data_IF_878344703977
#
_entry.id   IF_878344703977
#
_cell.length_a   1.000
_cell.length_b   1.000
_cell.length_c   1.000
_cell.angle_alpha   90.00
_cell.angle_beta   90.00
_cell.angle_gamma   90.00
#
_symmetry.space_group_name_H-M   'P 1'
#
loop_
_entity.id
_entity.type
_entity.pdbx_description
1 polymer ?
#
# COMPACT_ATOMS: atom_id res chain seq x y z
N UNK A 1 7.02 -5.14 11.29
CA UNK A 1 7.94 -3.83 11.21
C UNK A 1 7.92 -2.65 12.88
N UNK A 2 6.50 -2.54 13.22
CA UNK A 2 6.50 -1.39 14.22
C UNK A 2 8.09 -1.63 15.56
N UNK A 3 8.44 -2.60 15.66
CA UNK A 3 9.65 -3.32 16.67
C UNK A 3 10.53 -3.23 15.92
N UNK A 4 10.81 -2.90 14.48
CA UNK A 4 12.14 -2.85 14.29
C UNK A 4 12.79 -1.89 14.20
N UNK A 5 11.77 -0.84 13.10
CA UNK A 5 11.63 0.55 13.34
C UNK A 5 11.52 1.57 14.81
N UNK A 6 11.13 0.95 15.66
CA UNK A 6 11.64 1.45 16.40
C UNK A 6 13.09 1.21 17.20
N UNK A 7 13.71 -0.04 17.04
CA UNK A 7 14.72 -0.36 17.49
C UNK A 7 15.69 0.50 16.06
N UNK A 8 15.44 1.05 14.81
CA UNK A 8 16.76 1.53 14.57
C UNK A 8 16.58 3.06 14.79
N UNK A 9 15.35 3.56 14.99
CA UNK A 9 15.27 5.41 15.47
C UNK A 9 16.15 5.25 17.27
N UNK A 10 15.90 4.24 18.15
CA UNK A 10 16.61 3.48 19.31
C UNK A 10 17.97 3.76 19.01
N UNK A 11 18.25 2.90 18.09
CA UNK A 11 19.96 3.28 17.68
C UNK A 11 20.44 4.10 17.05
N UNK A 12 19.87 4.78 16.39
CA UNK A 12 20.52 6.20 15.35
C UNK A 12 20.41 7.08 16.50
N UNK A 13 18.97 7.00 17.43
CA UNK A 13 19.16 7.96 19.12
C UNK A 13 20.13 7.32 19.77
N UNK A 14 20.34 6.54 20.01
CA UNK A 14 21.70 6.23 20.31
C UNK A 14 23.03 6.46 20.43
N UNK A 15 23.02 6.55 18.71
CA UNK A 15 24.68 6.63 18.16
C UNK A 15 24.31 8.50 18.02
N UNK A 16 22.94 9.08 18.21
CA UNK A 16 23.30 10.54 18.24
C UNK A 16 23.66 11.05 19.90
N UNK A 17 23.16 10.29 20.83
CA UNK A 17 23.33 10.74 21.90
C UNK A 17 24.48 10.57 22.41
N UNK A 18 24.97 9.17 21.98
CA UNK A 18 26.16 8.52 22.69
C UNK A 18 27.23 9.40 21.67
N UNK A 19 27.53 10.28 20.19
CA UNK A 19 28.47 11.01 19.98
C UNK A 19 28.04 12.14 20.85
N UNK A 20 27.17 13.13 21.33
CA UNK A 20 27.01 14.01 21.73
C UNK A 20 27.51 14.05 22.94
N UNK A 21 27.78 12.91 24.29
CA UNK A 21 27.98 12.58 25.01
C UNK A 21 29.47 12.57 24.82
N UNK A 22 29.90 11.66 24.13
CA UNK A 22 31.17 11.64 23.44
C UNK A 22 31.83 12.94 23.19
N UNK A 23 31.37 13.65 22.84
CA UNK A 23 31.75 15.49 22.30
C UNK A 23 31.55 15.79 23.16
N UNK A 24 30.84 15.97 24.47
CA UNK A 24 30.89 17.08 25.59
C UNK A 24 32.02 16.58 26.54
N UNK A 25 32.51 14.84 26.68
CA UNK A 25 33.48 14.30 27.37
C UNK A 25 34.97 14.60 27.08
N UNK A 26 34.98 15.05 25.42
CA UNK A 26 36.14 14.82 25.16
C UNK A 26 36.89 16.22 24.83
N UNK A 27 36.23 17.49 25.72
CA UNK A 27 36.21 18.94 25.37
C UNK A 27 36.44 19.43 24.61
N UNK A 28 36.06 18.94 22.94
CA UNK A 28 36.22 19.50 22.11
C UNK A 28 34.69 20.78 21.52
N UNK A 29 34.30 20.68 22.72
CA UNK A 29 33.02 21.59 22.72
C UNK A 29 33.55 23.01 23.23
N UNK A 30 34.18 23.17 23.31
CA UNK A 30 34.44 24.95 23.77
C UNK A 30 33.77 25.82 22.84
N UNK A 31 32.82 25.84 22.16
CA UNK A 31 32.00 26.65 21.71
C UNK A 31 30.36 26.68 22.58
N UNK A 32 30.25 27.70 23.21
CA UNK A 32 28.86 28.14 23.43
C UNK A 32 27.75 27.04 23.84
N UNK A 33 27.20 26.97 24.33
CA UNK A 33 26.13 25.94 24.43
C UNK A 33 25.15 26.19 23.94
N UNK A 34 24.66 27.37 23.50
CA UNK A 34 23.70 27.67 22.10
C UNK A 34 24.08 27.04 20.77
N UNK A 35 25.15 26.67 20.48
CA UNK A 35 25.99 26.43 18.94
C UNK A 35 25.50 24.45 18.93
N UNK A 36 24.91 24.04 20.18
CA UNK A 36 25.51 22.71 20.25
C UNK A 36 24.14 22.35 20.16
N UNK A 37 23.27 22.98 21.07
CA UNK A 37 21.88 22.63 21.10
C UNK A 37 20.82 22.74 19.37
N UNK A 38 22.04 23.60 19.24
CA UNK A 38 20.76 24.01 17.49
C UNK A 38 21.46 23.23 16.59
N UNK A 39 22.45 22.69 16.70
CA UNK A 39 23.18 21.27 15.93
C UNK A 39 22.15 20.01 16.00
N UNK A 40 21.88 19.57 17.30
CA UNK A 40 21.29 18.39 17.62
C UNK A 40 20.15 18.68 17.28
N UNK A 41 19.31 20.10 17.28
CA UNK A 41 17.75 20.05 16.91
C UNK A 41 17.51 19.92 14.73
N UNK A 42 19.37 20.28 14.64
CA UNK A 42 19.15 20.08 12.78
C UNK A 42 19.32 18.76 12.81
N UNK A 43 20.04 18.38 13.04
CA UNK A 43 20.32 16.40 13.08
C UNK A 43 18.63 15.93 13.39
N UNK A 44 18.39 15.96 14.59
CA UNK A 44 16.91 15.65 14.77
C UNK A 44 16.01 15.96 13.91
N UNK A 45 16.03 16.81 12.98
CA UNK A 45 15.02 17.23 12.28
C UNK A 45 15.39 16.51 10.55
N UNK A 46 17.06 16.25 10.43
CA UNK A 46 16.98 15.87 9.42
C UNK A 46 16.57 14.14 8.65
N UNK A 47 16.84 13.42 10.76
CA UNK A 47 16.33 11.89 11.01
C UNK A 47 15.18 11.74 9.72
N UNK A 48 13.68 12.27 9.66
CA UNK A 48 13.26 11.83 9.14
C UNK A 48 13.20 12.40 8.12
N UNK A 49 13.59 13.47 7.51
CA UNK A 49 14.07 14.29 5.99
C UNK A 49 14.65 12.96 5.26
N UNK A 50 16.04 12.14 5.72
CA UNK A 50 16.53 11.35 5.27
C UNK A 50 15.84 10.04 5.29
N UNK A 51 14.78 9.48 5.70
CA UNK A 51 14.50 8.36 6.18
C UNK A 51 13.59 8.86 4.71
N UNK A 52 12.73 9.36 4.99
CA UNK A 52 11.72 9.27 3.64
C UNK A 52 12.38 9.75 2.23
N UNK A 53 13.19 10.50 2.06
CA UNK A 53 14.01 10.52 0.94
C UNK A 53 14.56 9.58 0.71
N UNK A 54 14.87 8.41 1.35
CA UNK A 54 15.16 6.67 1.21
C UNK A 54 14.51 6.24 0.95
N UNK A 55 13.36 6.11 1.46
CA UNK A 55 12.02 5.52 0.67
C UNK A 55 11.20 5.99 -0.63
N UNK A 56 11.80 7.35 -0.38
CA UNK A 56 11.03 7.90 -2.06
C UNK A 56 12.19 7.30 -3.15
N UNK A 57 13.88 7.56 -3.36
CA UNK A 57 14.14 7.00 -4.16
C UNK A 57 14.33 5.54 -4.35
N UNK A 58 13.94 4.78 -3.24
CA UNK A 58 13.85 3.68 -3.43
C UNK A 58 12.32 3.25 -4.03
N UNK A 59 11.10 4.09 -4.23
CA UNK A 59 9.74 3.40 -4.95
C UNK A 59 10.17 4.37 -6.10
N UNK A 60 10.75 5.27 -6.57
CA UNK A 60 11.12 5.96 -7.51
C UNK A 60 11.98 4.63 -8.85
N UNK A 61 13.02 3.94 -8.28
CA UNK A 61 13.56 3.08 -8.47
C UNK A 61 12.60 1.80 -9.58
N UNK A 62 11.66 1.68 -8.61
CA UNK A 62 10.70 0.74 -9.23
C UNK A 62 9.61 1.65 -9.85
N UNK A 63 9.48 2.50 -10.08
CA UNK A 63 8.56 3.48 -11.11
C UNK A 63 9.70 3.92 -11.87
N UNK A 64 10.46 3.91 -12.05
CA UNK A 64 12.08 4.22 -13.48
C UNK A 64 11.83 2.73 -14.33
N UNK A 65 12.44 1.96 -13.71
CA UNK A 65 12.13 0.35 -14.03
C UNK A 65 11.00 0.03 -14.68
N UNK A 66 10.01 0.24 -13.91
CA UNK A 66 8.27 -0.34 -14.57
C UNK A 66 8.42 0.40 -15.98
N UNK A 67 8.37 1.89 -15.92
CA UNK A 67 8.19 2.69 -17.07
C UNK A 67 9.45 1.94 -18.16
N UNK A 68 10.91 1.55 -17.76
CA UNK A 68 11.15 1.00 -19.15
C UNK A 68 11.02 -0.04 -19.80
N UNK A 69 10.00 -1.17 -18.34
CA UNK A 69 9.20 -2.21 -19.10
C UNK A 69 7.94 -1.79 -19.44
N UNK A 70 7.75 -0.36 -19.83
CA UNK A 70 6.21 0.20 -20.58
C UNK A 70 4.92 -0.49 -19.27
N UNK A 71 5.05 -0.62 -18.06
CA UNK A 71 4.47 -0.69 -16.88
C UNK A 71 3.48 0.71 -17.12
N UNK A 72 2.09 1.32 -16.73
CA UNK A 72 1.33 1.89 -16.75
C UNK A 72 1.44 2.37 -15.06
N UNK A 73 2.06 3.82 -14.78
CA UNK A 73 2.39 4.63 -13.39
C UNK A 73 0.56 4.21 -13.27
N UNK A 74 0.34 3.92 -11.73
CA UNK A 74 -1.10 4.23 -10.79
C UNK A 74 -1.19 4.94 -9.71
N UNK A 75 0.23 4.84 -9.12
CA UNK A 75 0.05 5.05 -7.87
C UNK A 75 1.39 5.27 -7.27
N UNK A 76 1.77 6.07 -6.42
CA UNK A 76 3.03 6.44 -5.66
C UNK A 76 2.89 6.76 -4.33
N UNK A 77 2.95 6.11 -3.20
CA UNK A 77 2.94 6.81 -1.49
C UNK A 77 4.20 6.73 -1.14
N UNK A 78 4.60 7.69 -0.95
CA UNK A 78 5.67 7.62 0.50
C UNK A 78 5.21 8.69 1.39
N UNK A 79 5.36 7.80 2.82
CA UNK A 79 4.83 8.50 3.96
C UNK A 79 3.70 8.96 3.68
N UNK A 80 2.95 10.24 4.25
CA UNK A 80 2.14 11.20 4.29
C UNK A 80 2.04 11.37 2.93
N UNK A 81 2.13 11.36 1.92
CA UNK A 81 2.18 11.71 0.27
C UNK A 81 1.65 10.70 -0.42
N UNK A 82 0.55 10.73 -1.47
CA UNK A 82 0.50 9.83 -2.04
C UNK A 82 0.36 10.82 -3.21
N UNK A 83 0.93 9.96 -4.52
CA UNK A 83 0.81 10.95 -5.84
C UNK A 83 -0.22 9.62 -6.79
N UNK A 84 -1.21 10.31 -7.44
CA UNK A 84 -1.97 9.50 -8.31
C UNK A 84 -1.86 9.48 -9.57
N UNK A 85 -2.48 8.43 -10.00
CA UNK A 85 -3.15 8.63 -11.86
C UNK A 85 -4.07 8.54 -11.47
N UNK A 86 -5.04 9.66 -12.05
CA UNK A 86 -6.46 9.40 -12.26
C UNK A 86 -6.72 10.22 -13.46
N UNK A 87 -7.39 9.20 -14.53
CA UNK A 87 -7.68 9.22 -15.59
C UNK A 87 -6.27 9.93 -16.30
N UNK A 88 -6.23 11.32 -16.71
CA UNK A 88 -4.99 12.05 -17.07
C UNK A 88 -4.34 12.69 -16.79
N UNK A 89 -5.11 12.88 -15.06
CA UNK A 89 -4.18 14.02 -14.31
C UNK A 89 -3.59 13.05 -12.99
N UNK A 90 -2.66 13.88 -12.60
CA UNK A 90 -1.71 13.51 -11.08
C UNK A 90 -2.76 14.29 -10.21
N UNK A 91 -2.81 13.49 -9.10
CA UNK A 91 -3.35 13.90 -7.85
C UNK A 91 -2.61 13.77 -7.17
N UNK A 92 -2.15 14.96 -6.26
CA UNK A 92 -1.62 14.90 -4.77
C UNK A 92 -2.48 14.55 -3.53
N UNK A 93 -2.97 13.81 -2.58
CA UNK A 93 -3.30 13.48 -1.84
C UNK A 93 -2.80 13.45 -0.73
N UNK A 94 -3.03 13.44 0.82
CA UNK A 94 -2.18 13.60 2.33
C UNK A 94 -2.77 11.85 2.39
N UNK A 95 -1.70 11.20 2.66
CA UNK A 95 -2.15 9.73 3.03
C UNK A 95 -2.67 9.63 4.84
N UNK A 96 -3.50 9.62 5.27
CA UNK A 96 -4.33 9.58 6.61
C UNK A 96 -4.16 8.04 6.75
N UNK A 97 -3.72 6.91 6.66
CA UNK A 97 -3.54 5.63 7.24
C UNK A 97 -2.26 5.91 8.24
N UNK A 98 -2.24 4.28 8.78
CA UNK A 98 -1.15 4.20 9.43
C UNK A 98 0.33 3.75 8.67
N UNK A 99 -0.21 3.70 8.09
CA UNK A 99 1.63 2.70 7.06
C UNK A 99 2.09 4.21 6.68
N UNK A 100 2.24 5.16 7.52
CA UNK A 100 2.53 6.66 7.04
C UNK A 100 4.48 6.33 7.34
N UNK A 101 4.92 4.99 7.88
CA UNK A 101 6.38 5.27 8.27
C UNK A 101 7.13 4.38 6.43
N UNK A 102 5.91 4.07 5.41
CA UNK A 102 6.65 2.67 4.18
C UNK A 102 6.56 3.79 2.80
N UNK A 103 6.75 3.01 1.84
CA UNK A 103 6.36 4.02 0.49
C UNK A 103 5.75 2.44 -0.16
N UNK A 104 5.45 2.80 -0.97
CA UNK A 104 4.43 1.65 -2.44
C UNK A 104 4.52 2.21 -3.74
N UNK A 105 4.61 1.53 -4.12
CA UNK A 105 4.55 2.01 -6.19
C UNK A 105 3.45 0.79 -7.08
N UNK A 106 2.43 1.31 -7.25
CA UNK A 106 1.65 0.63 -8.30
C UNK A 106 1.59 0.92 -9.51
N UNK A 107 2.11 -0.02 -10.33
CA UNK A 107 2.18 -0.16 -11.65
C UNK A 107 0.97 -1.22 -12.43
N UNK A 108 0.57 -0.80 -13.24
CA UNK A 108 -0.30 -1.30 -14.35
C UNK A 108 0.76 -1.91 -15.36
N UNK A 109 0.61 -3.96 -15.64
CA UNK A 109 1.61 -4.23 -16.97
C UNK A 109 0.92 -4.19 -18.14
N UNK A 110 1.92 -4.58 -19.02
CA UNK A 110 1.19 -4.59 -20.25
C UNK A 110 0.88 -5.83 -20.37
N UNK A 111 -0.49 -6.31 -20.87
CA UNK A 111 -0.86 -7.51 -21.23
C UNK A 111 0.39 -8.66 -22.25
N UNK A 112 0.59 -7.69 -23.15
CA UNK A 112 1.54 -8.33 -24.18
C UNK A 112 2.86 -9.30 -23.75
N UNK A 113 3.75 -10.12 -23.74
CA UNK A 113 5.00 -10.44 -23.81
C UNK A 113 5.26 -11.27 -22.18
N UNK A 114 6.69 -11.70 -22.15
CA UNK A 114 6.36 -12.27 -21.27
C UNK A 114 6.83 -11.52 -19.96
N UNK A 115 5.87 -11.94 -19.07
CA UNK A 115 5.55 -10.99 -17.64
C UNK A 115 6.72 -10.79 -16.78
N UNK A 116 7.12 -12.16 -16.73
CA UNK A 116 8.31 -12.79 -15.48
C UNK A 116 9.54 -11.54 -16.09
N UNK A 117 9.79 -11.82 -17.23
CA UNK A 117 11.17 -10.92 -17.68
C UNK A 117 10.75 -8.87 -17.52
N UNK A 118 9.80 -9.19 -17.94
CA UNK A 118 9.57 -7.07 -17.54
C UNK A 118 9.70 -7.44 -16.10
N UNK A 119 8.65 -8.08 -14.74
CA UNK A 119 9.30 -8.14 -13.46
C UNK A 119 9.95 -8.24 -13.17
N UNK A 120 11.34 -8.93 -13.19
CA UNK A 120 11.91 -8.67 -12.87
C UNK A 120 12.93 -7.41 -12.61
N UNK A 121 12.90 -6.48 -13.76
CA UNK A 121 13.75 -5.17 -13.88
C UNK A 121 12.93 -4.89 -12.81
N UNK A 122 11.48 -4.56 -12.88
CA UNK A 122 10.57 -3.54 -11.92
C UNK A 122 11.06 -4.08 -10.80
N UNK A 123 11.02 -5.34 -10.25
CA UNK A 123 11.21 -5.75 -8.51
C UNK A 123 12.76 -5.02 -8.51
N UNK A 124 13.57 -5.52 -9.13
CA UNK A 124 14.86 -4.91 -8.84
C UNK A 124 15.25 -3.45 -8.83
N UNK A 125 14.19 -2.89 -9.61
CA UNK A 125 14.62 -1.57 -9.58
C UNK A 125 14.96 -0.58 -7.99
N UNK A 126 13.39 -1.10 -7.33
CA UNK A 126 13.88 -0.30 -5.86
C UNK A 126 15.23 -1.22 -5.35
N UNK A 127 15.78 -1.80 -4.65
CA UNK A 127 17.23 -2.25 -4.28
C UNK A 127 17.95 -1.74 -5.21
N UNK A 128 18.27 -1.76 -6.13
CA UNK A 128 19.10 -1.05 -7.43
C UNK A 128 19.20 0.48 -7.17
N UNK A 129 17.93 1.24 -6.90
CA UNK A 129 17.95 2.67 -6.64
C UNK A 129 18.78 2.86 -5.26
N UNK A 130 18.30 2.38 -4.07
CA UNK A 130 18.71 2.27 -3.00
C UNK A 130 20.33 1.93 -2.92
N UNK A 131 20.68 0.95 -3.43
CA UNK A 131 21.62 0.66 -3.71
C UNK A 131 23.08 1.65 -3.99
N UNK A 132 22.73 2.05 -5.37
CA UNK A 132 23.21 3.50 -5.78
C UNK A 132 23.07 4.33 -5.29
N UNK A 133 22.33 4.58 -4.91
CA UNK A 133 22.12 6.23 -4.28
C UNK A 133 22.11 6.43 -3.08
N UNK A 134 22.44 4.99 -1.79
CA UNK A 134 23.47 5.03 -0.57
C UNK A 134 24.71 4.81 -0.87
N UNK A 135 25.05 4.26 -1.96
CA UNK A 135 26.54 3.82 -2.20
C UNK A 135 27.23 5.59 -2.62
N UNK A 136 26.24 6.46 -3.12
CA UNK A 136 26.84 8.04 -3.69
C UNK A 136 26.83 8.71 -2.43
N UNK A 137 25.62 8.64 -1.69
CA UNK A 137 25.44 9.37 -0.36
C UNK A 137 26.50 8.68 0.33
N UNK A 138 26.89 7.67 0.74
CA UNK A 138 28.48 7.21 1.57
C UNK A 138 29.35 8.26 1.41
N UNK A 139 29.71 7.68 -0.21
CA UNK A 139 31.00 8.28 -0.80
C UNK A 139 30.71 9.96 -0.28
N UNK A 140 29.82 10.62 -0.70
CA UNK A 140 29.85 12.01 -0.84
C UNK A 140 29.92 12.11 0.83
N UNK A 141 29.47 11.31 1.73
CA UNK A 141 29.97 11.77 3.37
C UNK A 141 31.44 10.99 3.81
N UNK A 142 31.91 10.90 2.80
CA UNK A 142 33.54 11.10 3.13
C UNK A 142 34.21 11.92 2.45
N UNK A 143 33.86 11.94 1.64
CA UNK A 143 34.35 13.56 0.61
C UNK A 143 34.63 14.54 1.90
N UNK A 144 33.51 14.79 2.81
CA UNK A 144 33.23 15.64 3.75
C UNK A 144 33.87 15.16 5.21
N UNK A 145 34.63 14.55 5.21
CA UNK A 145 35.58 13.73 6.21
C UNK A 145 34.41 13.13 7.15
N UNK A 146 33.27 12.95 6.36
CA UNK A 146 32.74 11.73 7.68
C UNK A 146 32.32 11.97 8.60
N UNK A 147 32.68 10.87 9.86
CA UNK A 147 32.30 11.34 11.28
C UNK A 147 32.87 12.68 11.90
N UNK A 148 34.22 13.13 11.67
CA UNK A 148 35.27 14.07 11.81
C UNK A 148 35.03 15.31 10.99
N UNK A 149 34.35 14.96 10.06
CA UNK A 149 33.35 16.11 9.07
C UNK A 149 32.06 16.88 9.83
N UNK A 150 31.47 15.24 10.46
CA UNK A 150 30.28 16.06 11.19
C UNK A 150 30.76 16.34 12.45
N UNK A 151 31.65 16.34 13.06
CA UNK A 151 32.39 16.83 14.13
C UNK A 151 32.70 18.66 14.04
N UNK A 152 33.50 18.70 12.32
CA UNK A 152 34.28 20.07 12.11
C UNK A 152 33.55 20.65 11.50
N UNK A 153 31.95 20.49 11.56
CA UNK A 153 31.48 21.03 10.85
C UNK A 153 31.16 22.78 11.09
N UNK A 154 31.96 23.58 10.32
CA UNK A 154 32.19 24.73 10.76
C UNK A 154 30.43 26.23 10.53
N UNK A 155 30.03 25.24 9.54
CA UNK A 155 29.09 26.37 9.77
C UNK A 155 27.46 25.21 9.59
N UNK A 156 26.68 25.85 9.43
CA UNK A 156 24.90 24.95 9.52
C UNK A 156 24.69 24.34 8.38
N UNK A 157 25.09 24.95 7.07
CA UNK A 157 25.27 24.49 5.76
C UNK A 157 26.11 22.64 5.79
N UNK A 158 27.28 23.17 6.46
CA UNK A 158 27.98 21.96 6.47
C UNK A 158 27.50 20.58 7.18
N UNK A 159 27.04 21.29 8.60
CA UNK A 159 25.96 20.47 9.08
C UNK A 159 25.16 19.37 8.54
N UNK A 160 24.32 20.32 7.83
CA UNK A 160 22.80 19.61 7.11
C UNK A 160 23.31 19.13 5.51
N UNK A 161 24.14 19.37 4.74
CA UNK A 161 25.10 18.64 4.05
C UNK A 161 25.50 16.90 4.91
N UNK A 162 26.31 17.02 5.29
CA UNK A 162 26.81 15.48 6.09
C UNK A 162 25.97 15.25 6.93
N UNK A 163 24.98 15.73 7.77
CA UNK A 163 24.56 15.19 8.27
C UNK A 163 23.14 14.15 7.66
N UNK A 164 22.74 14.81 6.34
CA UNK A 164 21.62 14.42 5.44
C UNK A 164 22.35 13.22 4.73
N UNK A 165 23.78 13.19 4.61
CA UNK A 165 24.37 12.15 3.68
C UNK A 165 24.44 10.57 4.46
N UNK A 166 25.34 11.04 5.57
CA UNK A 166 25.36 10.40 7.08
C UNK A 166 23.78 9.91 7.08
N UNK A 167 22.80 10.21 7.25
CA UNK A 167 21.41 9.69 7.47
C UNK A 167 20.91 8.68 6.56
N UNK A 168 20.81 9.57 5.63
CA UNK A 168 20.59 8.78 4.05
C UNK A 168 20.94 7.97 3.86
N UNK A 169 22.64 7.22 3.52
CA UNK A 169 23.41 6.27 3.38
C UNK A 169 23.04 5.44 5.04
N UNK A 170 23.06 5.06 6.09
CA UNK A 170 22.46 4.74 7.10
C UNK A 170 21.04 4.08 6.45
N UNK A 171 19.95 5.00 6.64
CA UNK A 171 18.90 4.06 6.35
C UNK A 171 18.88 3.64 4.85
N UNK A 172 19.67 4.27 3.72
CA UNK A 172 19.53 3.00 2.04
C UNK A 172 20.07 1.81 2.76
N UNK A 173 21.39 2.06 3.67
CA UNK A 173 21.88 0.08 4.14
C UNK A 173 20.67 -0.57 4.99
N UNK A 174 20.04 0.19 5.72
CA UNK A 174 18.79 -0.05 5.99
C UNK A 174 17.69 -0.95 5.31
N UNK A 175 17.35 -0.03 4.49
CA UNK A 175 16.05 -0.38 3.97
C UNK A 175 16.62 -1.54 2.66
N UNK A 176 18.13 -1.15 2.34
CA UNK A 176 18.28 -2.57 0.78
C UNK A 176 18.34 -3.93 1.85
N UNK A 177 18.99 -4.20 3.25
CA UNK A 177 18.99 -5.19 4.07
C UNK A 177 17.34 -5.44 4.17
N UNK A 178 15.87 -4.26 4.10
CA UNK A 178 14.68 -5.05 5.05
C UNK A 178 14.24 -5.32 3.44
N UNK A 179 14.69 -4.57 2.24
CA UNK A 179 14.09 -5.06 0.83
C UNK A 179 14.22 -5.97 0.28
N UNK A 180 15.89 -6.75 0.97
CA UNK A 180 16.18 -7.86 -0.06
C UNK A 180 16.02 -9.06 0.88
N UNK A 181 16.12 -8.59 2.23
CA UNK A 181 15.43 -10.26 3.05
C UNK A 181 14.41 -10.63 2.75
N UNK A 182 14.28 -11.73 2.18
CA UNK A 182 13.71 -12.41 2.34
C UNK A 182 12.02 -13.15 3.59
N UNK A 183 11.30 -12.08 3.08
CA UNK A 183 9.86 -12.65 3.84
C UNK A 183 8.62 -12.63 2.99
N UNK A 184 7.74 -13.49 3.40
CA UNK A 184 6.60 -13.39 3.07
C UNK A 184 5.23 -13.30 3.87
N UNK A 185 4.35 -12.79 3.95
CA UNK A 185 3.16 -12.54 4.93
C UNK A 185 1.88 -12.50 4.24
N UNK A 186 1.24 -13.23 3.92
CA UNK A 186 -0.17 -13.40 2.78
C UNK A 186 0.85 -12.81 1.34
N UNK A 187 -0.16 -12.01 1.00
CA UNK A 187 0.77 -10.95 -0.20
C UNK A 187 1.21 -10.38 -0.27
N UNK A 188 1.96 -10.04 1.18
CA UNK A 188 2.62 -8.83 1.52
C UNK A 188 3.98 -9.53 1.56
N UNK A 189 4.85 -9.20 0.07
CA UNK A 189 6.48 -9.85 -0.02
C UNK A 189 7.33 -8.45 0.30
N UNK A 190 8.53 -9.04 0.55
CA UNK A 190 9.56 -8.28 0.19
C UNK A 190 10.44 -8.50 -1.21
N UNK A 191 11.48 -7.27 -1.92
CA UNK A 191 11.72 -7.23 -2.98
C UNK A 191 12.38 -8.72 -3.19
N UNK A 192 13.19 -8.36 -2.02
CA UNK A 192 14.31 -9.97 -2.01
C UNK A 192 13.14 -11.51 -2.36
N UNK A 193 12.61 -11.48 -1.54
CA UNK A 193 11.28 -12.48 -1.58
C UNK A 193 10.70 -12.73 -3.53
N UNK A 194 10.28 -11.91 -3.48
CA UNK A 194 9.43 -11.19 -5.15
C UNK A 194 10.61 -11.88 -6.01
N UNK A 195 11.98 -11.33 -6.15
CA UNK A 195 12.68 -11.74 -6.90
C UNK A 195 13.57 -12.97 -6.59
N UNK A 196 13.69 -13.85 -5.60
CA UNK A 196 13.74 -15.05 -5.78
C UNK A 196 13.11 -16.61 -6.37
N UNK A 197 10.90 -16.09 -5.90
CA UNK A 197 10.22 -16.08 -6.98
C UNK A 197 10.85 -16.38 -8.16
N UNK A 198 10.69 -14.90 -8.70
CA UNK A 198 10.43 -14.53 -10.29
C UNK A 198 12.22 -14.99 -11.18
N UNK A 199 13.11 -15.06 -9.92
CA UNK A 199 14.13 -16.16 -10.74
C UNK A 199 14.23 -18.08 -10.42
N UNK A 200 13.53 -17.88 -9.87
CA UNK A 200 13.20 -19.65 -9.38
C UNK A 200 12.54 -20.13 -10.46
N UNK A 201 13.59 -21.27 -10.64
CA UNK A 201 12.44 -22.22 -12.11
C UNK A 201 11.24 -22.81 -11.48
N UNK A 202 11.59 -23.01 -10.26
CA UNK A 202 10.04 -24.05 -9.84
C UNK A 202 8.47 -23.31 -9.84
N UNK A 203 8.12 -24.12 -10.50
CA UNK A 203 6.61 -23.71 -10.43
C UNK A 203 5.58 -22.82 -10.22
N UNK A 204 6.08 -22.15 -9.14
CA UNK A 204 5.23 -21.28 -7.69
C UNK A 204 5.29 -20.10 -8.36
N UNK A 205 5.83 -19.84 -9.38
CA UNK A 205 5.63 -18.47 -9.71
C UNK A 205 4.24 -18.12 -10.49
N UNK A 206 3.42 -19.35 -11.15
CA UNK A 206 2.43 -19.42 -12.40
C UNK A 206 1.48 -18.77 -11.37
N UNK A 207 1.25 -18.96 -9.85
CA UNK A 207 -0.45 -18.55 -9.48
C UNK A 207 0.16 -17.01 -9.09
N UNK A 208 1.48 -16.28 -8.82
CA UNK A 208 1.40 -15.00 -8.61
C UNK A 208 1.20 -14.34 -9.86
N UNK A 209 1.88 -14.95 -11.22
CA UNK A 209 1.37 -14.56 -12.65
C UNK A 209 -0.18 -14.54 -12.65
N UNK A 210 -1.05 -15.41 -12.47
CA UNK A 210 -1.92 -15.71 -12.79
C UNK A 210 -2.94 -14.49 -12.01
N UNK A 211 -2.78 -14.19 -10.36
CA UNK A 211 -3.29 -13.24 -9.86
C UNK A 211 -2.85 -11.80 -10.09
N UNK A 212 -1.94 -11.79 -10.99
CA UNK A 212 -1.36 -10.21 -11.16
C UNK A 212 -2.82 -9.99 -12.87
N UNK A 213 -2.37 -11.21 -13.10
CA UNK A 213 -2.94 -10.94 -14.56
C UNK A 213 -4.57 -10.92 -14.70
N UNK A 214 -5.20 -11.25 -13.72
CA UNK A 214 -6.65 -10.53 -12.80
C UNK A 214 -6.47 -9.60 -12.51
N UNK A 215 -5.82 -8.98 -11.31
CA UNK A 215 -5.64 -7.76 -10.87
C UNK A 215 -5.20 -6.54 -12.14
N UNK A 216 -4.58 -6.64 -12.92
CA UNK A 216 -4.52 -5.96 -14.31
C UNK A 216 -5.72 -5.72 -14.74
N UNK A 217 -6.31 -6.95 -15.11
CA UNK A 217 -7.61 -6.62 -16.21
C UNK A 217 -8.79 -6.11 -14.96
N UNK A 218 -8.86 -6.56 -13.61
CA UNK A 218 -9.74 -5.46 -12.72
C UNK A 218 -9.15 -4.27 -12.74
N UNK A 219 -8.08 -3.62 -12.87
CA UNK A 219 -7.58 -2.66 -12.39
C UNK A 219 -7.98 -1.81 -13.77
N UNK A 220 -7.77 -2.31 -14.74
CA UNK A 220 -7.81 -1.80 -16.21
C UNK A 220 -9.23 -1.57 -16.65
N UNK A 221 -10.11 -1.74 -15.35
CA UNK A 221 -12.16 -1.60 -15.90
C UNK A 221 -12.51 -3.05 -15.97
N UNK A 222 -11.96 -3.86 -16.59
CA UNK A 222 -12.49 -5.06 -16.69
C UNK A 222 -14.17 -5.52 -15.57
N UNK A 223 -15.19 -6.01 -16.48
CA UNK A 223 -16.21 -5.73 -15.71
C UNK A 223 -16.71 -6.80 -14.95
N UNK A 224 -16.85 -7.00 -13.89
CA UNK A 224 -16.78 -8.45 -13.10
C UNK A 224 -17.20 -9.60 -13.51
N UNK A 225 -18.24 -9.34 -14.42
CA UNK A 225 -19.03 -10.38 -15.32
C UNK A 225 -18.17 -11.02 -16.43
N UNK A 226 -16.94 -10.49 -16.92
CA UNK A 226 -16.15 -10.63 -18.29
C UNK A 226 -14.93 -10.89 -17.15
N UNK A 227 -15.06 -11.02 -16.44
CA UNK A 227 -13.74 -11.74 -15.63
C UNK A 227 -13.24 -13.05 -15.93
N UNK A 228 -12.20 -13.82 -15.97
CA UNK A 228 -11.25 -15.05 -16.57
C UNK A 228 -11.64 -16.52 -15.04
N UNK A 229 -12.89 -16.57 -15.23
CA UNK A 229 -13.04 -17.55 -14.40
C UNK A 229 -11.89 -18.51 -14.19
N UNK A 230 -12.11 -19.85 -15.31
CA UNK A 230 -10.82 -20.35 -15.32
C UNK A 230 -9.72 -20.13 -14.77
N UNK A 231 -9.36 -19.02 -14.85
CA UNK A 231 -8.14 -18.31 -14.16
C UNK A 231 -8.59 -17.71 -12.91
N UNK A 232 -9.32 -17.50 -11.73
CA UNK A 232 -10.30 -17.25 -10.62
C UNK A 232 -9.50 -18.08 -10.05
N UNK A 233 -10.73 -19.56 -10.43
CA UNK A 233 -11.27 -20.65 -10.04
C UNK A 233 -9.59 -21.66 -9.48
N UNK A 234 -8.18 -21.65 -10.45
CA UNK A 234 -7.14 -21.65 -9.87
C UNK A 234 -6.67 -21.12 -9.33
N UNK A 235 -6.76 -20.01 -9.03
CA UNK A 235 -6.41 -18.90 -8.07
C UNK A 235 -7.51 -19.14 -7.01
N UNK A 236 -8.17 -19.72 -6.63
CA UNK A 236 -8.85 -19.70 -5.85
C UNK A 236 -8.64 -20.85 -5.17
N UNK A 237 -8.24 -22.13 -6.02
CA UNK A 237 -7.35 -23.64 -5.15
C UNK A 237 -6.35 -23.56 -4.35
N UNK A 238 -5.53 -22.33 -4.43
CA UNK A 238 -4.52 -22.13 -3.50
C UNK A 238 -5.00 -22.65 -1.53
N UNK A 239 -4.37 -23.09 -1.53
CA UNK A 239 -4.46 -23.91 -0.11
C UNK A 239 -3.37 -23.72 0.39
N UNK A 240 -1.77 -22.95 -0.40
CA UNK A 240 -1.02 -22.71 0.63
C UNK A 240 -1.18 -20.92 1.27
N UNK A 241 -0.06 -20.76 2.22
CA UNK A 241 0.02 -19.82 2.85
C UNK A 241 0.43 -18.55 1.86
N UNK A 242 0.17 -18.25 0.49
CA UNK A 242 0.56 -17.68 -0.17
C UNK A 242 -0.35 -16.59 -0.36
N UNK A 243 -1.48 -17.09 0.37
CA UNK A 243 -2.61 -15.75 0.05
C UNK A 243 -3.35 -15.15 -0.36
N UNK A 244 -3.47 -15.40 -1.73
CA UNK A 244 -3.78 -15.10 -2.87
C UNK A 244 -5.49 -16.33 -3.16
N UNK A 245 -5.54 -16.90 -3.03
CA UNK A 245 -6.73 -17.58 -2.62
C UNK A 245 -8.38 -17.05 -2.61
N UNK A 246 -8.23 -15.88 -0.89
CA UNK A 246 -9.25 -15.32 -0.57
C UNK A 246 -9.58 -14.42 -1.29
N UNK A 247 -8.58 -13.60 -2.30
CA UNK A 247 -8.53 -12.17 -3.04
C UNK A 247 -9.39 -12.98 -4.06
N UNK A 248 -9.17 -14.25 -4.77
CA UNK A 248 -9.58 -14.77 -5.94
C UNK A 248 -10.90 -15.11 -5.71
N UNK A 249 -11.65 -15.50 -4.30
CA UNK A 249 -12.44 -16.05 -3.78
C UNK A 249 -13.54 -14.42 -4.06
N UNK A 250 -12.69 -13.41 -3.55
CA UNK A 250 -13.98 -12.00 -3.59
C UNK A 250 -13.76 -11.60 -5.13
N UNK A 251 -13.05 -11.81 -6.02
CA UNK A 251 -13.27 -11.62 -7.32
C UNK A 251 -14.34 -12.52 -7.92
N UNK A 252 -14.64 -13.71 -7.66
CA UNK A 252 -15.75 -14.93 -8.02
C UNK A 252 -16.55 -14.55 -7.44
N UNK A 253 -16.57 -13.94 -5.74
CA UNK A 253 -17.60 -12.91 -5.24
C UNK A 253 -19.12 -12.00 -6.13
N UNK A 254 -17.76 -10.85 -6.85
CA UNK A 254 -18.09 -10.00 -7.41
C UNK A 254 -18.62 -10.51 -8.91
N UNK A 255 -17.73 -11.62 -9.72
CA UNK A 255 -18.89 -12.11 -10.75
C UNK A 255 -19.36 -13.02 -10.92
N UNK A 256 -19.60 -13.49 -9.40
CA UNK A 256 -21.22 -14.19 -9.66
C UNK A 256 -22.65 -13.32 -9.31
N UNK A 257 -22.55 -12.65 -8.46
CA UNK A 257 -23.54 -11.36 -8.16
C UNK A 257 -23.20 -10.25 -9.70
N UNK A 258 -22.52 -10.32 -10.59
CA UNK A 258 -22.53 -9.54 -11.69
C UNK A 258 -23.51 -10.23 -12.58
N UNK A 259 -23.28 -11.75 -12.41
CA UNK A 259 -24.17 -12.78 -12.97
C UNK A 259 -25.53 -13.15 -12.39
N UNK A 260 -26.03 -12.24 -11.47
CA UNK A 260 -27.66 -12.85 -10.17
C UNK A 260 -27.34 -13.83 -9.50
N UNK A 261 -26.25 -14.22 -9.71
CA UNK A 261 -26.01 -15.94 -8.60
C UNK A 261 -25.64 -15.53 -7.14
N UNK A 262 -26.72 -14.98 -6.54
CA UNK A 262 -26.72 -14.88 -5.57
C UNK A 262 -26.00 -15.49 -4.27
N UNK A 263 -26.39 -17.12 -4.24
CA UNK A 263 -25.93 -17.93 -3.66
C UNK A 263 -24.80 -18.55 -3.94
N UNK A 264 -24.25 -18.94 -4.54
CA UNK A 264 -22.54 -18.88 -5.51
C UNK A 264 -22.09 -17.84 -4.72
N UNK A 265 -22.46 -16.31 -4.76
CA UNK A 265 -21.76 -15.46 -4.34
C UNK A 265 -21.29 -15.35 -2.86
N UNK A 266 -22.36 -15.58 -2.19
CA UNK A 266 -22.46 -15.88 -0.43
C UNK A 266 -21.08 -17.06 -0.18
N UNK A 267 -21.14 -18.09 -0.63
CA UNK A 267 -20.16 -19.18 -0.62
C UNK A 267 -18.67 -18.98 -1.05
N UNK A 268 -18.68 -18.24 -1.97
CA UNK A 268 -17.12 -17.19 -2.09
C UNK A 268 -17.00 -16.39 -1.07
N UNK A 269 -17.79 -15.63 -0.85
CA UNK A 269 -17.42 -14.29 0.03
C UNK A 269 -17.24 -15.16 1.16
N UNK A 270 -17.90 -16.10 1.82
CA UNK A 270 -17.95 -16.55 3.10
C UNK A 270 -16.30 -17.23 2.76
N UNK A 271 -15.69 -17.67 2.68
CA UNK A 271 -14.65 -18.31 1.98
C UNK A 271 -13.43 -17.82 1.93
N UNK A 272 -13.73 -16.15 1.20
CA UNK A 272 -12.99 -15.23 1.50
C UNK A 272 -12.47 -14.85 2.90
N UNK A 273 -13.61 -14.53 3.73
CA UNK A 273 -13.92 -14.02 4.92
C UNK A 273 -12.60 -15.09 5.89
N UNK A 274 -13.19 -16.51 5.58
CA UNK A 274 -12.10 -17.16 6.24
C UNK A 274 -11.06 -16.75 6.20
N UNK A 275 -10.53 -17.46 4.71
CA UNK A 275 -9.14 -17.36 4.71
C UNK A 275 -8.61 -15.87 4.84
N UNK A 276 -8.98 -14.63 5.38
CA UNK A 276 -8.26 -13.28 5.69
C UNK A 276 -8.70 -13.36 6.65
N UNK A 277 -9.29 -13.63 7.56
CA UNK A 277 -9.66 -13.55 9.13
C UNK A 277 -7.91 -13.83 10.11
N UNK A 278 -7.55 -14.87 9.03
CA UNK A 278 -5.75 -14.84 10.26
C UNK A 278 -4.39 -14.14 9.72
N UNK A 279 -5.06 -13.10 8.15
CA UNK A 279 -3.61 -12.90 7.53
C UNK A 279 -3.09 -11.55 7.52
N UNK A 280 -4.36 -10.76 7.49
CA UNK A 280 -3.98 -9.15 7.65
C UNK A 280 -5.26 -8.42 8.51
N UNK A 281 -5.07 -7.50 9.39
CA UNK A 281 -6.50 -6.91 9.99
C UNK A 281 -7.21 -6.14 8.80
N UNK A 282 -6.21 -5.55 8.46
CA UNK A 282 -7.02 -3.97 7.24
C UNK A 282 -7.55 -4.91 6.13
N UNK A 283 -7.04 -6.00 5.77
CA UNK A 283 -7.84 -6.54 4.25
C UNK A 283 -9.02 -7.03 5.01
N UNK A 284 -9.17 -7.92 6.21
CA UNK A 284 -9.91 -8.56 7.54
C UNK A 284 -11.22 -7.49 7.16
N UNK A 285 -10.97 -6.20 7.62
CA UNK A 285 -12.28 -4.94 7.34
C UNK A 285 -12.87 -5.06 6.44
N UNK A 286 -11.66 -4.79 5.39
CA UNK A 286 -12.86 -4.66 3.66
C UNK A 286 -13.65 -5.42 3.98
N UNK A 287 -13.07 -7.29 3.44
CA UNK A 287 -13.77 -7.76 3.43
C UNK A 287 -15.44 -8.68 4.25
N UNK A 288 -15.46 -7.97 5.70
CA UNK A 288 -16.33 -7.70 6.84
C UNK A 288 -17.37 -6.72 6.27
N UNK A 289 -16.91 -5.45 5.77
CA UNK A 289 -17.76 -4.54 4.67
C UNK A 289 -18.62 -4.99 3.53
N UNK A 290 -17.71 -5.58 2.97
CA UNK A 290 -18.29 -6.41 1.79
C UNK A 290 -19.48 -7.09 2.28
N UNK A 291 -19.33 -8.45 3.30
CA UNK A 291 -19.82 -9.05 3.83
C UNK A 291 -21.44 -8.53 4.55
N UNK A 292 -21.23 -7.27 5.12
CA UNK A 292 -22.23 -6.66 5.67
C UNK A 292 -23.30 -5.70 4.63
N UNK A 293 -22.63 -5.36 3.47
CA UNK A 293 -23.53 -4.88 2.15
C UNK A 293 -24.01 -6.55 1.99
N UNK A 294 -23.51 -7.09 1.46
CA UNK A 294 -23.95 -8.35 0.65
C UNK A 294 -25.50 -8.79 1.60
N UNK A 295 -24.71 -9.00 3.47
CA UNK A 295 -26.08 -9.31 3.85
C UNK A 295 -27.37 -8.22 3.59
N UNK A 296 -26.95 -6.78 3.96
CA UNK A 296 -27.94 -5.84 3.47
C UNK A 296 -29.09 -6.09 2.70
N UNK A 297 -28.33 -6.32 1.22
CA UNK A 297 -29.13 -6.21 -0.10
C UNK A 297 -29.84 -7.75 -0.46
N UNK A 298 -28.98 -8.65 -0.32
CA UNK A 298 -29.41 -10.09 -0.42
C UNK A 298 -29.35 -11.33 0.93
N UNK A 299 -29.37 -10.53 1.68
CA UNK A 299 -29.20 -11.11 3.14
C UNK A 299 -31.16 -11.29 3.22
N UNK A 300 -31.25 -11.85 3.91
CA UNK A 300 -32.71 -11.91 5.12
C UNK A 300 -32.57 -11.26 5.68
N UNK A 301 -34.04 -10.37 6.52
CA UNK A 301 -34.29 -9.79 7.38
C UNK A 301 -33.35 -10.11 9.00
N UNK A 302 -33.22 -11.82 9.49
CA UNK A 302 -32.96 -12.16 10.62
C UNK A 302 -30.86 -12.15 9.86
N UNK A 303 -30.08 -12.44 9.16
CA UNK A 303 -28.65 -12.77 8.91
C UNK A 303 -28.23 -11.31 8.90
N UNK A 304 -28.98 -10.04 8.91
CA UNK A 304 -28.67 -8.78 8.80
C UNK A 304 -28.82 -8.20 10.07
N UNK A 305 -27.69 -7.93 11.41
CA UNK A 305 -27.79 -7.58 12.38
C UNK A 305 -27.03 -6.18 12.52
N UNK A 306 -27.55 -5.30 12.97
CA UNK A 306 -26.40 -4.06 13.71
C UNK A 306 -25.18 -4.33 14.01
N UNK A 307 -25.24 -5.23 14.72
CA UNK A 307 -23.77 -5.87 14.96
C UNK A 307 -23.25 -6.47 14.19
N UNK A 308 -23.06 -6.53 12.63
CA UNK A 308 -22.30 -6.83 12.15
C UNK A 308 -21.72 -5.13 10.81
N UNK A 309 -21.63 -4.62 11.93
CA UNK A 309 -20.95 -3.51 11.79
C UNK A 309 -19.65 -3.61 12.17
N UNK A 310 -18.49 -3.30 11.18
CA UNK A 310 -17.41 -3.81 11.79
C UNK A 310 -16.70 -2.24 12.77
N UNK A 311 -16.34 -2.65 13.93
CA UNK A 311 -15.65 -1.67 15.11
C UNK A 311 -15.13 -0.67 14.68
N UNK A 312 -15.64 0.35 15.25
CA UNK A 312 -14.30 1.56 14.70
C UNK A 312 -13.03 1.49 14.68
N UNK A 313 -12.50 0.73 14.23
CA UNK A 313 -11.42 0.75 13.72
C UNK A 313 -10.52 1.84 12.46
N UNK A 314 -9.74 2.35 12.55
CA UNK A 314 -9.55 3.30 11.31
C UNK A 314 -8.53 2.21 10.84
N UNK A 315 -9.44 1.82 9.24
CA UNK A 315 -8.65 1.75 8.45
C UNK A 315 -8.09 2.63 7.10
N UNK A 316 -7.50 1.66 6.11
CA UNK A 316 -7.42 2.57 4.91
C UNK A 316 -8.40 1.93 4.05
N UNK A 317 -9.88 2.25 4.40
CA UNK A 317 -11.28 2.33 3.74
C UNK A 317 -11.06 3.01 2.35
N UNK A 318 -11.12 2.55 1.34
CA UNK A 318 -11.76 3.56 0.31
C UNK A 318 -12.72 4.32 0.45
N UNK A 319 -13.43 5.79 0.64
CA UNK A 319 -14.19 5.93 1.11
C UNK A 319 -15.50 5.96 0.60
N UNK A 320 -15.44 5.06 -0.76
CA UNK A 320 -16.74 4.55 -1.20
C UNK A 320 -17.22 3.33 -0.89
N UNK A 321 -16.30 2.35 -0.03
CA UNK A 321 -16.83 1.24 0.15
C UNK A 321 -17.62 1.49 1.05
N UNK A 322 -17.41 2.18 1.88
CA UNK A 322 -18.28 2.31 3.62
C UNK A 322 -19.18 3.01 3.24
N UNK A 323 -19.28 4.31 2.64
CA UNK A 323 -20.53 4.78 2.01
C UNK A 323 -21.09 4.30 1.50
N UNK A 324 -20.88 3.23 0.62
CA UNK A 324 -21.86 2.10 0.02
C UNK A 324 -22.39 0.97 1.33
N UNK A 325 -21.56 0.78 1.91
CA UNK A 325 -22.44 -0.25 2.85
C UNK A 325 -23.39 0.30 3.80
N UNK A 326 -22.95 1.79 3.97
CA UNK A 326 -23.62 2.69 5.36
C UNK A 326 -25.05 3.15 4.12
N UNK A 327 -25.41 3.17 2.83
CA UNK A 327 -26.79 3.57 1.86
C UNK A 327 -27.44 2.00 1.77
N UNK A 328 -26.44 0.92 1.85
CA UNK A 328 -27.10 -0.28 2.00
C UNK A 328 -28.10 -0.78 2.89
N UNK A 329 -27.45 -0.39 4.30
CA UNK A 329 -27.50 -0.36 5.62
C UNK A 329 -29.29 0.45 6.21
N UNK A 330 -29.07 1.97 5.53
CA UNK A 330 -29.91 3.14 5.55
C UNK A 330 -31.02 2.46 4.79
N UNK A 331 -31.00 2.41 3.91
CA UNK A 331 -31.79 1.55 2.77
C UNK A 331 -33.03 0.30 3.36
N UNK A 332 -32.00 -0.74 3.66
CA UNK A 332 -32.93 -2.24 4.83
C UNK A 332 -33.62 -1.17 5.94
N UNK A 333 -33.09 -0.17 6.64
CA UNK A 333 -33.76 0.46 7.74
C UNK A 333 -35.16 1.27 7.01
N UNK A 334 -34.77 1.30 5.64
CA UNK A 334 -36.14 2.53 5.71
C UNK A 334 -36.08 4.16 5.86
N UNK A 335 -34.59 4.11 6.48
CA UNK A 335 -34.00 5.61 5.97
C UNK A 335 -33.26 6.09 5.36
N UNK A 336 -34.57 6.38 4.24
CA UNK A 336 -34.25 6.55 2.84
C UNK A 336 -33.29 7.77 2.55
N UNK A 337 -33.84 9.04 3.07
CA UNK A 337 -32.86 10.33 3.15
C UNK A 337 -31.48 9.96 3.22
N UNK A 338 -30.99 9.36 4.63
CA UNK A 338 -29.53 9.13 4.73
C UNK A 338 -28.79 8.03 3.66
N UNK A 339 -29.74 7.04 3.30
CA UNK A 339 -29.37 6.30 1.78
C UNK A 339 -28.67 6.98 0.94
N UNK A 340 -29.41 8.27 0.33
CA UNK A 340 -29.69 8.23 -0.66
C UNK A 340 -28.17 9.21 -0.47
N UNK A 341 -28.40 9.99 1.11
CA UNK A 341 -26.95 11.17 1.06
C UNK A 341 -25.63 10.08 0.84
N UNK A 342 -25.45 8.92 1.55
CA UNK A 342 -24.44 8.02 1.24
C UNK A 342 -24.31 7.40 -0.30
N UNK A 343 -25.75 7.37 -1.04
CA UNK A 343 -25.30 6.66 -2.41
C UNK A 343 -24.64 7.87 -3.36
N UNK A 344 -24.96 9.64 -2.91
CA UNK A 344 -23.89 10.44 -3.33
C UNK A 344 -22.61 10.17 -3.15
N UNK A 345 -22.56 10.45 -1.82
CA UNK A 345 -20.71 10.07 -1.12
C UNK A 345 -20.03 8.74 -2.12
N UNK A 346 -20.89 8.30 -2.34
CA UNK A 346 -20.10 6.44 -2.83
C UNK A 346 -19.56 7.12 -4.15
N UNK A 347 -20.69 7.01 -5.14
CA UNK A 347 -20.74 7.62 -6.63
C UNK A 347 -19.33 8.59 -6.56
N UNK A 348 -19.50 9.64 -5.72
CA UNK A 348 -18.65 10.94 -5.71
C UNK A 348 -17.09 9.98 -5.40
N UNK A 349 -16.63 9.03 -4.84
CA UNK A 349 -15.37 8.40 -5.03
C UNK A 349 -14.99 7.46 -6.11
N UNK A 350 -16.16 6.74 -6.82
CA UNK A 350 -15.89 5.73 -7.86
C UNK A 350 -14.65 6.48 -8.79
N UNK A 351 -14.45 7.54 -9.48
CA UNK A 351 -13.71 7.91 -9.85
C UNK A 351 -12.32 7.69 -9.59
N UNK A 352 -12.33 8.08 -8.15
CA UNK A 352 -11.20 7.77 -7.12
C UNK A 352 -10.92 6.51 -7.13
N UNK A 353 -11.79 5.31 -6.88
CA UNK A 353 -11.45 4.03 -6.72
C UNK A 353 -9.81 3.53 -7.04
N UNK A 354 -9.19 2.75 -7.00
CA UNK A 354 -7.70 2.08 -7.39
C UNK A 354 -8.45 1.07 -8.54
N UNK A 355 -9.27 0.16 -8.17
CA UNK A 355 -9.60 -1.09 -8.85
C UNK A 355 -11.18 -0.30 -9.77
N UNK A 356 -10.81 0.07 -11.23
CA UNK A 356 -11.95 0.94 -11.55
C UNK A 356 -13.18 -0.53 -12.64
N UNK A 357 -12.72 -2.30 -12.23
CA UNK A 357 -13.59 -3.19 -12.67
C UNK A 357 -14.91 -3.03 -11.44
N UNK A 358 -13.78 -3.39 -10.18
CA UNK A 358 -14.40 -3.08 -9.13
C UNK A 358 -15.95 -1.47 -9.20
N UNK A 359 -15.00 -1.05 -9.16
CA UNK A 359 -15.70 0.77 -9.74
C UNK A 359 -17.06 0.71 -10.61
N UNK A 360 -16.79 -0.16 -11.28
CA UNK A 360 -18.29 -0.53 -12.67
C UNK A 360 -19.20 -1.60 -11.95
N UNK A 361 -19.27 -2.50 -11.47
CA UNK A 361 -20.11 -2.85 -10.71
C UNK A 361 -20.82 -2.77 -9.60
N UNK A 362 -20.18 -1.65 -8.34
CA UNK A 362 -20.63 -1.04 -7.52
C UNK A 362 -21.28 0.43 -8.20
N UNK A 363 -21.55 0.44 -9.57
CA UNK A 363 -22.07 1.62 -9.76
C UNK A 363 -23.48 1.53 -9.93
N UNK A 364 -23.35 -0.06 -10.53
CA UNK A 364 -24.62 -0.63 -10.95
C UNK A 364 -25.30 -1.14 -9.93
N UNK A 365 -24.68 -1.56 -8.57
CA UNK A 365 -25.30 -1.60 -7.30
C UNK A 365 -26.21 -0.09 -6.69
N UNK A 366 -24.75 0.86 -6.77
CA UNK A 366 -25.28 2.16 -6.45
C UNK A 366 -26.79 2.59 -7.38
N UNK A 367 -26.65 2.26 -8.61
CA UNK A 367 -28.01 3.11 -9.32
C UNK A 367 -29.35 1.93 -8.95
N UNK A 368 -29.33 0.59 -8.61
CA UNK A 368 -30.05 -0.22 -8.10
C UNK A 368 -30.73 0.36 -6.87
N UNK A 369 -30.13 0.91 -5.85
CA UNK A 369 -30.64 1.37 -4.49
C UNK A 369 -31.12 2.12 -4.86
N UNK A 370 -30.41 3.47 -5.80
CA UNK A 370 -31.18 4.89 -6.15
C UNK A 370 -32.68 4.68 -6.70
N UNK A 371 -33.20 3.75 -7.43
CA UNK A 371 -34.01 3.11 -8.34
C UNK A 371 -35.13 2.63 -6.82
N UNK A 372 -34.93 1.90 -6.28
CA UNK A 372 -35.60 1.45 -5.28
C UNK A 372 -35.78 2.70 -4.14
N UNK A 373 -35.08 3.26 -3.49
CA UNK A 373 -35.19 4.95 -2.88
C UNK A 373 -36.45 6.00 -3.55
N UNK A 374 -36.31 6.14 -4.39
CA UNK A 374 -37.17 7.22 -5.68
C UNK A 374 -37.82 6.09 -6.79
N UNK A 375 -38.68 5.20 -6.75
CA UNK A 375 -38.98 4.80 -7.88
C UNK A 375 -39.64 5.78 -8.68
N UNK A 376 -39.75 5.91 -9.84
CA UNK A 376 -39.58 7.30 -10.96
C UNK A 376 -41.22 6.97 -10.84
N UNK A 377 -42.13 7.88 -10.64
CA UNK A 377 -43.63 7.89 -10.99
C UNK A 377 -43.62 7.54 -12.17
N UNK A 378 -44.04 6.09 -12.16
CA UNK A 378 -43.86 5.23 -13.56
C UNK A 378 -45.78 5.59 -13.79
#
# INVERSE_FOLDING_TARGET
MRSILLVVAMVSLGLLLGYFLGSQATGQGEGNGEGTGRRLLVLLALFPVSYYAAILLHELGHLVMGLAQKFSFAYLMVGPVILRKVEKRYSFQRNRGFNLLGGFTVMLFPQEGDLRKKMIPYVAGGPLATLFTGLLAWWGFQQYGGMSGLSNASNLLDTLIVGFLGFYSLFSGFLLFLALYPRRSGLVQTDGARLLTLLSAKGDNQLEFLYYAHYQSSFGGTHPRDYDRELLEKVAADEDESGYGPFAHLSLYLMELALGKVVEAEGHLQLAREGVADQNPFISQAVEYEHAFFQALWGDAVSYTDELWPAKQRTILEPGTKARYLAARYWKKGELDKAQEQIILAKKALPHHLDQGFAKIELEWLAMLEEQISPAEA
#
